data_IF_257700221718
#
_entry.id   IF_257700221718
#
_cell.length_a   1.000
_cell.length_b   1.000
_cell.length_c   1.000
_cell.angle_alpha   90.00
_cell.angle_beta   90.00
_cell.angle_gamma   90.00
#
_symmetry.space_group_name_H-M   'P 1'
#
loop_
_entity.id
_entity.type
_entity.pdbx_description
1 polymer ?
#
# COMPACT_ATOMS: atom_id res chain seq x y z
N UNK A 1 -7.08 -4.17 -15.89
CA UNK A 1 -7.41 -2.86 -16.27
C UNK A 1 -8.69 -2.35 -15.21
N UNK A 2 -8.25 -1.05 -14.85
CA UNK A 2 -9.26 0.10 -14.59
C UNK A 2 -10.62 0.12 -15.13
N UNK A 3 -11.75 0.21 -15.24
CA UNK A 3 -13.10 0.51 -15.17
C UNK A 3 -13.24 2.14 -14.67
N UNK A 4 -14.43 2.21 -15.49
CA UNK A 4 -14.72 4.18 -15.39
C UNK A 4 -14.98 3.79 -14.15
N UNK A 5 -16.46 3.56 -13.29
CA UNK A 5 -16.58 3.68 -12.00
C UNK A 5 -15.09 2.88 -11.43
N UNK A 6 -14.26 2.98 -11.48
CA UNK A 6 -12.91 2.66 -10.37
C UNK A 6 -12.29 3.93 -10.14
N UNK A 7 -12.45 4.63 -11.63
CA UNK A 7 -11.73 6.04 -11.26
C UNK A 7 -12.48 7.08 -11.11
N UNK A 8 -13.99 6.94 -11.04
CA UNK A 8 -14.73 8.12 -10.46
C UNK A 8 -14.55 7.55 -8.60
N UNK A 9 -14.92 6.29 -8.37
CA UNK A 9 -15.10 6.30 -7.26
C UNK A 9 -13.31 6.71 -6.21
N UNK A 10 -12.33 6.14 -7.04
CA UNK A 10 -11.16 6.49 -6.62
C UNK A 10 -10.90 7.94 -6.55
N UNK A 11 -11.55 9.25 -7.40
CA UNK A 11 -11.00 10.67 -6.72
C UNK A 11 -12.09 10.97 -5.65
N UNK A 12 -13.79 10.97 -5.93
CA UNK A 12 -14.32 10.77 -4.71
C UNK A 12 -13.80 10.54 -3.18
N UNK A 13 -13.18 9.10 -3.30
CA UNK A 13 -11.94 8.93 -2.05
C UNK A 13 -11.06 10.09 -1.62
N UNK A 14 -10.40 11.04 -2.51
CA UNK A 14 -9.41 12.29 -2.25
C UNK A 14 -10.22 13.18 -1.33
N UNK A 15 -11.13 12.96 -1.31
CA UNK A 15 -12.60 14.07 -0.27
C UNK A 15 -11.77 14.17 0.87
N UNK A 16 -11.05 13.24 1.49
CA UNK A 16 -10.61 12.74 2.43
C UNK A 16 -9.09 13.14 3.24
N UNK A 17 -8.34 13.32 1.65
CA UNK A 17 -6.89 13.62 1.31
C UNK A 17 -6.63 14.54 2.41
N UNK A 18 -5.77 14.88 3.00
CA UNK A 18 -4.62 15.78 3.59
C UNK A 18 -4.63 17.06 2.66
N UNK A 19 -4.70 17.15 1.64
CA UNK A 19 -4.48 18.61 1.07
C UNK A 19 -5.81 18.89 0.70
N UNK A 20 -7.10 18.56 0.89
CA UNK A 20 -8.10 19.11 1.17
C UNK A 20 -8.47 20.29 1.74
N UNK A 21 -9.39 21.14 1.48
CA UNK A 21 -9.45 22.33 2.62
C UNK A 21 -10.60 22.59 2.98
N UNK A 22 -10.29 22.67 4.34
CA UNK A 22 -11.68 22.84 4.99
C UNK A 22 -12.76 24.23 4.92
N UNK A 23 -13.77 23.63 5.05
CA UNK A 23 -15.18 24.54 5.08
C UNK A 23 -15.53 24.08 3.26
N UNK A 24 -15.34 23.41 2.08
CA UNK A 24 -16.06 23.39 1.55
C UNK A 24 -17.04 22.26 1.76
N UNK A 25 -18.10 22.58 0.75
CA UNK A 25 -19.25 21.42 0.32
C UNK A 25 -18.59 20.36 -0.23
N UNK A 26 -19.75 19.44 -0.35
CA UNK A 26 -19.31 18.24 -1.37
C UNK A 26 -18.92 17.95 -2.62
N UNK A 27 -19.56 19.17 -3.11
CA UNK A 27 -19.19 19.27 -4.62
C UNK A 27 -18.16 20.37 -4.75
N UNK A 28 -17.95 21.13 -4.07
CA UNK A 28 -16.62 22.08 -4.14
C UNK A 28 -15.82 21.14 -3.99
N UNK A 29 -15.67 20.11 -3.15
CA UNK A 29 -14.28 19.25 -3.01
C UNK A 29 -14.02 18.30 -4.34
N UNK A 30 -15.36 17.59 -4.55
CA UNK A 30 -14.91 16.86 -6.07
C UNK A 30 -14.32 17.85 -6.47
N UNK A 31 -14.79 19.00 -7.46
CA UNK A 31 -14.01 20.09 -8.22
C UNK A 31 -12.82 20.60 -7.73
N UNK A 32 -12.54 20.54 -6.33
CA UNK A 32 -11.08 21.13 -6.02
C UNK A 32 -10.43 19.84 -6.40
N UNK A 33 -10.62 18.34 -6.21
CA UNK A 33 -9.91 17.42 -6.77
C UNK A 33 -9.27 16.68 -7.71
N UNK A 34 -10.63 17.20 -8.51
CA UNK A 34 -10.82 17.01 -10.00
C UNK A 34 -9.66 18.08 -10.65
N UNK A 35 -9.60 19.12 -10.04
CA UNK A 35 -8.68 20.01 -10.57
C UNK A 35 -7.15 19.47 -9.90
N UNK A 36 -6.82 19.37 -8.88
CA UNK A 36 -5.43 18.90 -8.28
C UNK A 36 -5.23 17.35 -9.01
N UNK A 37 -5.63 16.81 -10.07
CA UNK A 37 -5.36 15.82 -11.17
C UNK A 37 -5.60 16.32 -12.42
N UNK A 38 -5.62 17.88 -12.84
CA UNK A 38 -5.53 18.48 -14.03
C UNK A 38 -6.92 18.75 -14.46
N UNK A 39 -7.95 18.73 -14.62
CA UNK A 39 -9.34 18.67 -14.78
C UNK A 39 -10.12 19.85 -14.60
N UNK A 40 -10.84 20.43 -15.06
CA UNK A 40 -11.47 21.44 -15.01
C UNK A 40 -12.51 21.67 -13.81
N UNK A 41 -13.07 20.33 -13.67
CA UNK A 41 -14.03 20.32 -12.60
C UNK A 41 -14.27 19.32 -12.77
N UNK A 42 -15.41 17.98 -11.70
CA UNK A 42 -15.83 16.73 -11.73
C UNK A 42 -16.77 16.63 -12.79
N UNK A 43 -17.67 17.55 -13.37
CA UNK A 43 -18.19 17.77 -14.63
C UNK A 43 -17.37 16.95 -15.65
N UNK A 44 -16.12 17.90 -15.97
CA UNK A 44 -15.26 17.63 -16.99
C UNK A 44 -14.38 16.36 -16.87
N UNK A 45 -14.07 16.17 -15.55
CA UNK A 45 -13.62 14.69 -15.18
C UNK A 45 -14.39 13.50 -15.80
N UNK A 46 -15.66 13.76 -15.07
CA UNK A 46 -16.27 12.63 -15.66
C UNK A 46 -16.83 12.56 -17.12
N UNK A 47 -16.69 13.34 -17.81
CA UNK A 47 -17.21 13.88 -18.92
C UNK A 47 -16.03 13.15 -20.13
N UNK A 48 -15.03 13.46 -20.22
CA UNK A 48 -13.77 13.18 -20.19
C UNK A 48 -13.54 11.64 -19.96
N UNK A 49 -13.14 10.99 -18.96
CA UNK A 49 -13.29 10.15 -18.85
C UNK A 49 -14.51 8.69 -19.34
N UNK A 50 -16.04 9.73 -19.84
CA UNK A 50 -16.63 8.55 -20.04
C UNK A 50 -16.45 8.49 -21.80
N UNK A 51 -15.47 9.22 -22.32
CA UNK A 51 -15.68 9.64 -23.89
C UNK A 51 -13.81 8.99 -24.39
N UNK A 52 -13.36 8.77 -23.39
CA UNK A 52 -12.06 7.95 -23.85
C UNK A 52 -12.23 6.48 -24.42
N UNK A 53 -11.58 6.40 -25.82
CA UNK A 53 -11.43 5.17 -26.47
C UNK A 53 -11.17 3.97 -25.42
N UNK A 54 -11.29 2.99 -25.40
CA UNK A 54 -10.76 2.06 -24.77
C UNK A 54 -9.14 1.66 -24.73
N UNK A 55 -8.74 1.67 -24.86
CA UNK A 55 -6.85 1.76 -25.19
C UNK A 55 -6.41 3.05 -24.68
N UNK A 56 -7.27 4.32 -25.11
CA UNK A 56 -6.60 5.42 -23.93
C UNK A 56 -6.86 5.51 -22.64
N UNK A 57 -8.57 4.73 -22.39
CA UNK A 57 -8.77 4.64 -21.04
C UNK A 57 -7.96 3.94 -20.12
N UNK A 58 -7.04 2.76 -21.07
CA UNK A 58 -6.45 1.84 -19.67
C UNK A 58 -5.44 2.30 -19.56
N UNK A 59 -4.46 3.45 -20.23
CA UNK A 59 -3.31 4.21 -20.19
C UNK A 59 -3.84 5.32 -18.84
N UNK A 60 -4.94 6.33 -19.37
CA UNK A 60 -5.11 7.14 -18.42
C UNK A 60 -5.73 6.96 -17.37
N UNK A 61 -5.94 5.78 -17.24
CA UNK A 61 -7.16 5.38 -15.59
C UNK A 61 -5.90 4.75 -15.24
N UNK A 62 -4.94 4.29 -15.51
CA UNK A 62 -3.90 3.42 -14.89
C UNK A 62 -2.85 4.72 -14.10
N UNK A 63 -2.58 5.61 -15.21
CA UNK A 63 -2.20 6.92 -14.51
C UNK A 63 -2.46 7.86 -13.68
N UNK A 64 -4.12 8.28 -13.82
CA UNK A 64 -5.01 8.64 -12.40
C UNK A 64 -4.85 7.87 -11.35
N UNK A 65 -5.33 6.52 -11.60
CA UNK A 65 -5.45 6.03 -10.56
C UNK A 65 -4.11 5.67 -9.18
N UNK A 66 -2.94 5.39 -10.26
CA UNK A 66 -1.96 5.66 -9.06
C UNK A 66 -1.58 6.63 -8.68
N UNK A 67 -2.11 8.29 -9.16
CA UNK A 67 -1.90 9.52 -8.31
C UNK A 67 -3.08 9.29 -7.61
N UNK A 68 -4.04 9.05 -7.58
CA UNK A 68 -5.49 8.84 -6.09
C UNK A 68 -4.83 7.89 -5.19
N UNK A 69 -4.15 7.01 -5.53
CA UNK A 69 -3.51 5.89 -4.70
C UNK A 69 -2.69 6.39 -3.83
N UNK A 70 -1.64 7.40 -4.61
CA UNK A 70 -0.45 8.18 -4.12
C UNK A 70 -1.05 9.50 -3.13
N UNK A 71 -2.24 10.15 -3.39
CA UNK A 71 -3.11 10.84 -2.50
C UNK A 71 -3.71 10.52 -1.23
N UNK A 72 -4.61 9.51 -1.70
CA UNK A 72 -5.62 8.60 -0.87
C UNK A 72 -5.02 8.58 0.56
N UNK A 73 -5.51 8.72 1.35
CA UNK A 73 -5.46 8.26 3.16
C UNK A 73 -6.07 7.33 3.01
N UNK A 74 -5.76 6.22 4.25
CA UNK A 74 -6.33 5.16 4.70
C UNK A 74 -7.47 5.12 4.55
N UNK A 75 -8.99 4.82 4.03
CA UNK A 75 -10.33 4.98 4.17
C UNK A 75 -11.19 4.78 5.40
N UNK A 76 -10.32 3.60 5.83
CA UNK A 76 -10.66 3.04 7.37
C UNK A 76 -9.99 3.52 8.51
N UNK A 77 -10.66 4.64 9.04
CA UNK A 77 -9.99 4.97 10.43
C UNK A 77 -9.60 3.85 11.66
N UNK A 78 -10.15 3.35 11.60
CA UNK A 78 -10.40 2.04 12.68
C UNK A 78 -10.04 0.73 12.03
N UNK A 79 -9.66 0.60 11.08
CA UNK A 79 -8.96 -0.36 10.41
C UNK A 79 -7.30 -0.87 10.14
N UNK A 80 -6.56 -1.98 10.85
CA UNK A 80 -5.31 -2.16 10.56
C UNK A 80 -4.27 -1.79 9.15
N UNK A 81 -3.49 -1.33 9.31
CA UNK A 81 -3.15 -1.12 7.71
C UNK A 81 -0.97 -2.35 7.76
N UNK A 82 -0.63 -2.35 6.67
CA UNK A 82 0.02 -3.32 6.76
C UNK A 82 1.16 -2.59 5.53
N UNK A 83 2.24 -2.01 5.62
CA UNK A 83 3.31 -2.07 4.55
C UNK A 83 3.95 -3.05 4.11
N UNK A 84 3.83 -2.81 2.61
CA UNK A 84 4.80 -3.67 2.17
C UNK A 84 5.93 -2.64 1.06
N UNK A 85 6.50 -3.29 0.56
CA UNK A 85 7.19 -3.03 -0.84
C UNK A 85 7.78 -4.06 -2.16
N UNK A 86 7.35 -4.21 -3.01
CA UNK A 86 7.51 -5.11 -4.44
C UNK A 86 9.22 -5.17 -4.56
N UNK A 87 9.68 -5.94 -4.39
CA UNK A 87 11.35 -6.13 -4.49
C UNK A 87 11.49 -7.16 -6.02
N UNK A 88 12.63 -7.08 -6.37
CA UNK A 88 13.28 -8.06 -7.70
C UNK A 88 12.43 -9.29 -7.09
N UNK A 89 12.86 -9.58 -6.48
CA UNK A 89 12.31 -11.30 -5.98
C UNK A 89 11.59 -11.87 -4.67
N UNK A 90 10.72 -11.01 -5.19
CA UNK A 90 9.57 -11.11 -3.78
C UNK A 90 8.70 -9.82 -3.48
N UNK A 91 8.02 -9.66 -1.89
CA UNK A 91 7.70 -8.96 -1.30
C UNK A 91 8.72 -8.32 0.28
N UNK A 92 9.11 -7.26 0.42
CA UNK A 92 9.19 -6.59 1.78
C UNK A 92 8.12 -6.13 2.35
N UNK A 93 8.30 -5.63 3.43
CA UNK A 93 7.71 -5.41 4.40
C UNK A 93 8.12 -5.10 5.60
N UNK A 94 6.86 -3.44 6.01
CA UNK A 94 7.52 -3.36 7.79
C UNK A 94 7.10 -4.20 8.56
N UNK A 95 8.37 -4.48 9.74
CA UNK A 95 7.60 -6.17 10.05
C UNK A 95 8.14 -6.22 11.66
N UNK A 96 7.61 -6.86 12.65
CA UNK A 96 7.93 -7.01 13.65
C UNK A 96 8.32 -8.68 14.36
N UNK A 97 9.40 -8.75 15.09
CA UNK A 97 10.18 -9.64 15.29
C UNK A 97 9.28 -10.09 16.16
N UNK A 98 9.19 -11.80 16.09
CA UNK A 98 8.02 -12.95 16.62
C UNK A 98 9.03 -14.40 17.44
N UNK A 99 10.21 -14.23 17.31
CA UNK A 99 10.81 -15.10 17.95
C UNK A 99 12.04 -15.59 17.26
N UNK A 100 12.96 -16.56 17.22
CA UNK A 100 13.74 -17.26 16.63
C UNK A 100 13.43 -18.60 16.40
N UNK A 101 13.79 -18.93 14.89
CA UNK A 101 13.79 -20.49 14.46
C UNK A 101 14.70 -21.23 15.53
N UNK A 102 14.47 -22.11 14.77
CA UNK A 102 15.61 -24.12 15.13
C UNK A 102 16.55 -23.70 14.52
N UNK A 103 17.03 -22.82 13.69
CA UNK A 103 18.39 -22.04 13.39
C UNK A 103 18.85 -20.86 13.85
N UNK A 104 18.39 -20.32 14.77
CA UNK A 104 18.74 -19.10 15.16
C UNK A 104 18.13 -17.95 14.33
N UNK A 105 17.57 -18.03 13.24
CA UNK A 105 17.07 -16.86 12.19
C UNK A 105 16.14 -16.51 12.96
N UNK A 106 16.06 -15.11 12.71
CA UNK A 106 14.64 -13.95 12.76
C UNK A 106 13.31 -14.85 12.51
N UNK A 107 12.54 -14.94 13.49
CA UNK A 107 11.21 -14.79 12.89
C UNK A 107 10.43 -13.59 12.70
N UNK A 108 9.36 -13.18 11.99
CA UNK A 108 9.36 -11.91 11.68
C UNK A 108 8.23 -11.92 11.00
N UNK A 109 6.50 -10.85 11.20
CA UNK A 109 5.66 -10.82 10.64
C UNK A 109 5.12 -9.78 10.59
N UNK A 110 4.41 -9.13 9.39
CA UNK A 110 3.97 -7.66 8.95
C UNK A 110 3.14 -6.85 10.11
N UNK A 111 4.19 -5.84 10.50
CA UNK A 111 3.57 -5.23 11.96
C UNK A 111 2.08 -4.53 11.03
N UNK A 112 0.96 -4.26 12.25
CA UNK A 112 0.23 -3.56 12.16
C UNK A 112 0.40 -2.24 12.10
N UNK A 113 -0.28 -1.37 11.65
CA UNK A 113 0.38 0.23 11.82
C UNK A 113 -1.19 0.76 11.59
N UNK A 114 -1.47 1.99 12.56
CA UNK A 114 -2.62 2.80 12.87
C UNK A 114 -2.26 3.55 10.97
N UNK A 115 -3.41 3.65 9.98
CA UNK A 115 -2.98 3.54 8.75
C UNK A 115 -2.70 5.32 8.26
N UNK A 116 -3.83 6.20 9.00
CA UNK A 116 -3.51 7.19 8.43
C UNK A 116 -1.97 8.21 9.13
N UNK A 117 -1.88 8.13 10.59
CA UNK A 117 -1.05 8.58 10.79
C UNK A 117 0.55 7.82 10.42
N UNK A 118 0.46 6.90 10.11
CA UNK A 118 1.94 5.86 9.63
C UNK A 118 1.74 6.89 8.07
N UNK A 119 1.11 6.65 6.98
CA UNK A 119 0.81 7.28 5.94
C UNK A 119 1.68 8.64 5.87
N UNK A 120 1.05 9.58 6.52
CA UNK A 120 1.31 10.70 6.51
C UNK A 120 2.72 11.06 7.14
N UNK A 121 3.20 9.97 8.12
CA UNK A 121 4.68 10.23 8.76
C UNK A 121 5.60 9.58 7.72
N UNK A 122 5.05 8.98 7.08
CA UNK A 122 6.07 8.18 5.89
C UNK A 122 6.29 9.34 4.70
N UNK A 123 5.26 9.38 4.25
CA UNK A 123 5.39 10.61 3.30
C UNK A 123 5.41 11.92 3.51
N UNK A 124 5.95 12.42 4.73
CA UNK A 124 7.00 13.37 5.62
C UNK A 124 7.93 13.60 5.43
N UNK A 125 8.73 12.16 5.39
CA UNK A 125 9.81 11.90 5.36
C UNK A 125 10.60 11.12 4.33
N UNK A 126 10.68 10.59 3.11
CA UNK A 126 10.58 10.05 2.54
C UNK A 126 10.30 10.76 0.87
N UNK A 127 11.33 10.51 -0.14
CA UNK A 127 10.97 11.58 -1.21
C UNK A 127 10.46 10.62 -2.16
N UNK A 128 10.05 9.14 -2.35
CA UNK A 128 9.51 8.06 -3.37
C UNK A 128 7.98 8.34 -2.91
N UNK A 129 7.23 7.79 -3.77
CA UNK A 129 6.11 7.53 -3.87
C UNK A 129 5.40 6.12 -2.68
N UNK A 130 4.13 6.82 -1.68
CA UNK A 130 3.94 6.08 -0.73
C UNK A 130 2.12 5.80 -1.55
N UNK A 131 1.65 4.69 -1.96
CA UNK A 131 0.92 4.25 -2.13
C UNK A 131 -0.65 3.89 -0.75
N UNK A 132 -1.81 4.32 -1.11
CA UNK A 132 -2.59 3.77 0.17
C UNK A 132 -3.56 2.52 -1.19
N UNK A 133 -3.73 1.03 -0.88
CA UNK A 133 -3.90 0.14 -2.03
C UNK A 133 -5.21 -0.02 -1.07
N UNK A 134 -6.42 -0.02 -1.40
CA UNK A 134 -7.44 -0.25 -1.07
C UNK A 134 -8.22 -1.02 -1.65
N UNK A 135 -8.45 -1.70 -2.97
CA UNK A 135 -8.77 -2.60 -3.86
C UNK A 135 -8.28 -4.00 -4.16
N UNK A 136 -8.14 -4.79 -4.78
CA UNK A 136 -8.01 -5.89 -6.16
C UNK A 136 -6.80 -5.25 -7.01
N UNK A 137 -7.95 -4.44 -7.82
CA UNK A 137 -7.24 -4.09 -8.99
C UNK A 137 -6.13 -2.82 -8.86
N UNK A 138 -6.66 -2.44 -7.57
CA UNK A 138 -5.10 -1.21 -7.20
C UNK A 138 -3.46 -2.40 -6.39
N UNK A 139 -4.28 -3.27 -6.20
CA UNK A 139 -3.40 -4.99 -5.63
C UNK A 139 -2.47 -4.97 -6.66
N UNK A 140 -3.33 -5.03 -8.09
CA UNK A 140 -3.05 -5.68 -9.08
C UNK A 140 -1.70 -4.61 -9.76
N UNK A 141 -2.12 -3.56 -10.08
CA UNK A 141 -1.69 -2.20 -10.70
C UNK A 141 -0.16 -1.90 -9.50
N UNK A 142 -0.27 -2.03 -8.52
CA UNK A 142 0.82 -1.45 -7.22
C UNK A 142 2.04 -2.78 -7.83
N UNK A 143 1.52 -4.06 -7.71
CA UNK A 143 2.52 -4.93 -7.52
C UNK A 143 2.98 -5.02 -8.77
N UNK A 144 2.45 -5.10 -10.31
CA UNK A 144 3.08 -5.27 -11.43
C UNK A 144 3.57 -3.75 -11.91
N UNK A 145 3.25 -2.46 -11.55
CA UNK A 145 3.58 -1.13 -12.71
C UNK A 145 4.19 -0.28 -11.44
N UNK A 146 3.11 -0.01 -10.63
CA UNK A 146 3.81 1.11 -10.18
C UNK A 146 5.28 1.22 -8.98
N UNK A 147 5.12 -0.03 -8.09
CA UNK A 147 6.34 -0.63 -7.68
C UNK A 147 7.16 0.19 -6.37
N UNK A 148 6.68 0.54 -5.76
CA UNK A 148 6.77 1.62 -4.85
C UNK A 148 6.43 0.68 -3.22
N UNK A 149 6.30 1.50 -1.92
CA UNK A 149 6.26 1.29 -0.81
C UNK A 149 4.35 1.65 -0.93
N UNK A 150 3.71 0.48 -0.37
CA UNK A 150 1.80 0.96 -0.05
C UNK A 150 1.83 0.39 1.50
N UNK A 151 0.37 0.55 1.60
CA UNK A 151 -0.40 0.43 2.68
C UNK A 151 -1.47 -0.34 2.30
N UNK A 152 -2.22 -1.45 3.06
CA UNK A 152 -2.89 -1.81 2.25
C UNK A 152 -3.68 -2.24 3.56
N UNK A 153 -4.84 -2.13 4.19
CA UNK A 153 -6.04 -2.95 4.86
C UNK A 153 -5.83 -4.15 5.31
N UNK A 154 -5.79 -4.69 6.24
CA UNK A 154 -6.20 -5.88 6.76
C UNK A 154 -6.00 -7.05 6.36
N UNK A 155 -7.89 -7.26 5.78
CA UNK A 155 -8.35 -8.09 4.87
C UNK A 155 -7.53 -8.39 3.96
N UNK A 156 -7.52 -7.12 3.14
CA UNK A 156 -6.46 -7.38 1.88
C UNK A 156 -5.05 -7.69 1.68
N UNK A 157 -4.18 -7.13 3.02
CA UNK A 157 -3.09 -7.90 3.26
C UNK A 157 -3.25 -9.06 3.68
N UNK A 158 -4.14 -9.76 4.37
CA UNK A 158 -4.28 -11.23 4.84
C UNK A 158 -4.59 -12.33 3.77
N UNK A 159 -5.59 -11.47 2.89
CA UNK A 159 -6.18 -12.70 1.51
C UNK A 159 -5.01 -12.73 0.79
N UNK A 160 -3.85 -11.64 0.69
CA UNK A 160 -2.87 -11.97 -0.24
C UNK A 160 -1.95 -11.93 -0.27
N UNK A 161 -1.69 -12.40 1.01
CA UNK A 161 -0.32 -12.26 2.07
C UNK A 161 -0.34 -13.23 3.21
N UNK A 162 -1.39 -14.21 2.99
CA UNK A 162 -1.54 -15.24 4.34
C UNK A 162 -0.15 -15.47 4.97
N UNK A 163 0.64 -16.18 4.06
CA UNK A 163 2.16 -16.97 4.30
C UNK A 163 2.58 -16.18 5.18
N UNK A 164 2.11 -14.75 5.19
CA UNK A 164 3.46 -13.76 5.52
C UNK A 164 3.06 -13.56 7.65
N UNK A 165 1.69 -13.99 7.41
CA UNK A 165 1.18 -13.64 8.84
C UNK A 165 1.46 -15.39 9.62
N UNK A 166 1.46 -16.36 9.26
CA UNK A 166 1.23 -17.78 9.66
C UNK A 166 2.33 -17.94 9.59
N UNK A 167 3.78 -17.30 10.42
CA UNK A 167 5.07 -17.42 10.88
C UNK A 167 5.38 -18.04 12.03
N UNK A 168 4.20 -17.63 12.94
CA UNK A 168 4.42 -18.41 14.71
C UNK A 168 4.83 -19.84 14.49
N UNK A 169 4.88 -21.29 13.46
CA UNK A 169 4.91 -21.94 13.63
C UNK A 169 6.32 -22.30 13.38
N UNK A 170 7.14 -21.05 12.78
CA UNK A 170 8.48 -21.51 12.76
C UNK A 170 9.08 -20.75 13.92
N UNK A 171 8.50 -20.63 14.92
CA UNK A 171 9.18 -19.78 16.26
C UNK A 171 9.51 -21.40 16.98
N UNK A 172 10.57 -21.84 17.58
CA UNK A 172 11.33 -22.65 18.29
C UNK A 172 11.27 -21.79 19.84
N UNK A 173 10.26 -23.04 20.56
CA UNK A 173 9.66 -22.70 22.22
C UNK A 173 11.39 -23.03 22.69
N UNK A 174 12.71 -23.43 22.12
CA UNK A 174 14.29 -23.45 23.00
C UNK A 174 14.85 -22.87 21.86
N UNK A 175 15.26 -21.68 21.63
CA UNK A 175 15.67 -21.20 20.21
C UNK A 175 17.67 -21.22 20.75
N UNK A 176 18.31 -21.76 19.95
CA UNK A 176 19.98 -21.91 19.79
C UNK A 176 20.29 -20.78 19.86
N UNK A 177 20.43 -20.15 21.61
CA UNK A 177 21.05 -18.67 21.92
C UNK A 177 22.80 -18.36 21.20
N UNK A 178 23.19 -19.74 21.08
CA UNK A 178 24.55 -19.98 20.72
C UNK A 178 24.56 -19.34 19.27
N UNK A 179 23.19 -20.04 18.72
CA UNK A 179 23.72 -20.05 16.73
C UNK A 179 23.02 -18.30 16.70
N UNK A 180 21.78 -18.20 17.58
CA UNK A 180 21.75 -16.62 17.21
C UNK A 180 22.75 -15.46 17.93
N UNK A 181 23.53 -15.42 18.86
CA UNK A 181 24.70 -14.90 19.21
C UNK A 181 25.69 -14.67 18.10
N UNK A 182 26.22 -16.31 17.34
CA UNK A 182 26.92 -16.21 16.82
C UNK A 182 26.37 -14.73 14.75
N UNK A 183 25.27 -15.94 14.73
CA UNK A 183 24.32 -14.70 13.46
C UNK A 183 24.67 -12.90 14.24
N UNK A 184 23.93 -13.03 15.53
CA UNK A 184 24.63 -11.18 16.11
C UNK A 184 25.70 -11.02 15.23
N UNK A 185 26.92 -10.98 16.31
CA UNK A 185 28.05 -10.85 16.22
C UNK A 185 28.16 -10.48 14.08
N UNK A 186 27.57 -11.53 13.23
CA UNK A 186 28.09 -11.08 11.92
C UNK A 186 27.22 -10.36 10.95
N UNK A 187 26.65 -9.79 11.95
CA UNK A 187 25.71 -8.23 11.13
C UNK A 187 24.17 -9.39 10.46
N UNK A 188 23.91 -10.55 10.09
CA UNK A 188 22.96 -11.45 9.52
C UNK A 188 22.13 -11.07 9.75
N UNK A 189 21.18 -10.47 10.18
CA UNK A 189 19.85 -9.83 10.87
C UNK A 189 18.60 -9.43 9.37
N UNK A 190 18.77 -10.04 8.59
CA UNK A 190 17.33 -9.44 8.05
C UNK A 190 16.59 -10.62 7.25
N UNK A 191 15.75 -11.09 7.49
CA UNK A 191 14.31 -11.68 6.96
C UNK A 191 13.19 -11.16 6.65
N UNK A 192 13.13 -9.60 6.26
CA UNK A 192 12.32 -9.05 5.93
C UNK A 192 11.07 -9.11 4.51
N UNK A 193 12.11 -10.02 3.81
CA UNK A 193 11.76 -10.34 2.41
C UNK A 193 11.63 -11.88 1.98
N UNK A 194 10.56 -11.74 1.54
CA UNK A 194 9.54 -13.49 1.21
C UNK A 194 9.93 -13.28 -0.32
N UNK A 195 10.64 -14.16 -0.49
CA UNK A 195 10.93 -14.96 -2.31
C UNK A 195 9.40 -15.43 -2.56
N UNK A 196 8.86 -14.70 -3.61
CA UNK A 196 7.75 -15.33 -4.76
C UNK A 196 8.63 -16.39 -5.01
N UNK A 197 8.26 -17.77 -4.63
CA UNK A 197 8.32 -19.06 -6.17
C UNK A 197 7.58 -18.59 -6.69
N UNK A 198 8.50 -18.61 -8.18
CA UNK A 198 7.45 -18.13 -9.65
C UNK A 198 7.21 -19.15 -9.80
#
# INVERSE_FOLDING_TARGET
MFQYLDVVNGLKTLCTALDTPTGLSHCQRLDFQARSLGFQSYHHFRRTMSQLPTDSFAAVSLGLMRRICEKRLPLEPNCRYYEFVPLPHGMGYYSRWIGWDKNGDEVREPRPLSGRDSVQRLRGVVDFPVYVVESERELTAWRQVWRSTAYLPEELARQHFAAYFDKQRLVAEKPPMDLVERKARSGRYDSNVMVDNA
#
